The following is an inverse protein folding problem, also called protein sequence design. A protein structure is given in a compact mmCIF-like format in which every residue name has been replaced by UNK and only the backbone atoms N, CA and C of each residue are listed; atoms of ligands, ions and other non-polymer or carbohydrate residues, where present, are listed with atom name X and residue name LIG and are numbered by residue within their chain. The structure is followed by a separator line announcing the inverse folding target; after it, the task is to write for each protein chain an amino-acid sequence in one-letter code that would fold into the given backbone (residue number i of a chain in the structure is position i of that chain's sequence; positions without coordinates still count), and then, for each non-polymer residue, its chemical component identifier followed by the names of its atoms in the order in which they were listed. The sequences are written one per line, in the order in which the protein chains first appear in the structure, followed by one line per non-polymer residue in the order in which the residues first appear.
data_IF_939085823404
#
_entry.id   IF_939085823404
#
_cell.length_a   1.000
_cell.length_b   1.000
_cell.length_c   1.000
_cell.angle_alpha   90.00
_cell.angle_beta   90.00
_cell.angle_gamma   90.00
#
_symmetry.space_group_name_H-M   'P 1'
#
loop_
_entity.id
_entity.type
_entity.pdbx_description
1 polymer ?
#
# COMPACT_ATOMS: atom_id res chain seq x y z
N UNK A 1 -4.19 -28.62 -41.83
CA UNK A 1 -3.13 -27.94 -41.55
C UNK A 1 -3.27 -26.89 -41.06
N UNK A 2 -4.73 -26.01 -41.06
CA UNK A 2 -4.80 -24.98 -41.04
C UNK A 2 -5.44 -24.35 -39.81
N UNK A 3 -5.67 -25.75 -38.99
CA UNK A 3 -6.90 -25.38 -38.35
C UNK A 3 -5.89 -25.13 -36.76
N UNK A 4 -4.72 -25.60 -36.59
CA UNK A 4 -3.43 -26.08 -35.84
C UNK A 4 -2.87 -24.35 -35.83
N UNK A 5 -2.77 -23.44 -36.99
CA UNK A 5 -2.54 -22.49 -36.81
C UNK A 5 -3.41 -21.41 -36.71
N UNK A 6 -4.89 -21.61 -37.06
CA UNK A 6 -5.74 -20.53 -36.07
C UNK A 6 -5.85 -20.47 -34.50
N UNK A 7 -5.46 -21.48 -34.17
CA UNK A 7 -5.60 -22.22 -32.78
C UNK A 7 -4.28 -21.74 -32.63
N UNK A 8 -3.36 -21.72 -32.71
CA UNK A 8 -1.93 -21.01 -31.93
C UNK A 8 -1.88 -19.55 -32.17
N UNK A 9 -2.63 -18.73 -33.07
CA UNK A 9 -2.65 -17.30 -34.13
C UNK A 9 -3.22 -16.77 -33.24
N UNK A 10 -4.47 -17.53 -32.20
CA UNK A 10 -5.86 -17.07 -31.68
C UNK A 10 -5.35 -16.85 -30.49
N UNK A 11 -4.51 -17.81 -29.64
CA UNK A 11 -3.93 -18.10 -28.25
C UNK A 11 -2.77 -16.99 -28.09
N UNK A 12 -2.18 -16.87 -29.23
CA UNK A 12 -0.59 -15.99 -28.91
C UNK A 12 -1.39 -14.35 -28.71
N UNK A 13 -2.14 -13.96 -29.62
CA UNK A 13 -3.32 -12.77 -29.51
C UNK A 13 -4.52 -12.58 -27.83
N UNK A 14 -3.97 -13.59 -27.63
CA UNK A 14 -5.33 -13.83 -26.39
C UNK A 14 -4.20 -13.66 -25.43
N UNK A 15 -3.13 -14.10 -25.30
CA UNK A 15 -1.67 -13.78 -23.94
C UNK A 15 -1.31 -12.49 -24.59
N UNK A 16 -0.91 -11.65 -25.81
CA UNK A 16 -0.23 -10.68 -25.91
C UNK A 16 -1.39 -9.22 -25.38
N UNK A 17 -2.83 -9.94 -25.73
CA UNK A 17 -3.44 -9.01 -25.10
C UNK A 17 -3.95 -9.00 -23.85
N UNK A 18 -4.00 -10.34 -22.95
CA UNK A 18 -4.34 -10.56 -21.24
C UNK A 18 -2.91 -10.14 -20.58
N UNK A 19 -1.70 -9.80 -21.39
CA UNK A 19 -0.31 -9.16 -20.74
C UNK A 19 -0.58 -7.98 -20.86
N UNK A 20 -0.62 -7.28 -21.75
CA UNK A 20 -0.57 -5.91 -22.23
C UNK A 20 -0.58 -4.90 -20.48
N UNK A 21 -1.69 -5.15 -20.12
CA UNK A 21 -1.53 -4.09 -18.85
C UNK A 21 -0.82 -4.46 -18.02
N UNK A 22 0.12 -5.81 -18.28
CA UNK A 22 0.64 -5.59 -16.86
C UNK A 22 2.54 -5.17 -17.45
N UNK A 23 2.44 -5.24 -18.78
CA UNK A 23 3.86 -4.34 -18.98
C UNK A 23 3.26 -2.75 -19.26
N UNK A 24 2.07 -2.04 -19.27
CA UNK A 24 1.47 -0.39 -19.33
C UNK A 24 1.90 -0.57 -17.05
N UNK A 25 3.17 -0.37 -16.96
CA UNK A 25 3.40 0.37 -15.97
C UNK A 25 2.93 1.43 -15.12
N UNK A 26 1.67 1.45 -14.97
CA UNK A 26 1.00 2.46 -13.95
C UNK A 26 2.20 3.12 -13.26
N UNK A 27 2.28 4.81 -13.34
CA UNK A 27 2.90 5.30 -12.72
C UNK A 27 2.89 5.62 -11.16
N UNK A 28 3.95 5.30 -10.16
CA UNK A 28 3.43 4.96 -8.67
C UNK A 28 2.74 5.90 -8.14
N UNK A 29 1.73 5.99 -8.06
CA UNK A 29 0.56 7.39 -7.60
C UNK A 29 1.72 7.91 -6.41
N UNK A 30 1.14 9.23 -6.53
CA UNK A 30 2.56 9.79 -5.62
C UNK A 30 2.14 9.71 -4.11
N UNK A 31 2.93 8.98 -3.26
CA UNK A 31 2.27 8.56 -2.10
C UNK A 31 1.64 9.58 -1.37
N UNK A 32 0.86 9.43 -0.30
CA UNK A 32 0.32 10.62 0.17
C UNK A 32 1.83 11.00 1.32
N UNK A 33 2.28 11.72 1.14
CA UNK A 33 3.16 12.32 2.15
C UNK A 33 2.81 12.26 3.48
N UNK A 34 2.67 10.84 4.22
CA UNK A 34 2.46 11.44 5.40
C UNK A 34 2.98 12.40 6.31
N UNK A 35 2.48 13.41 6.34
CA UNK A 35 2.58 14.61 6.94
C UNK A 35 2.98 14.23 8.22
N UNK A 36 3.88 14.11 9.05
CA UNK A 36 4.26 14.28 10.54
C UNK A 36 3.50 15.56 11.09
N UNK A 37 2.23 15.75 11.17
CA UNK A 37 1.68 16.71 11.66
C UNK A 37 1.87 16.76 13.38
N UNK A 38 3.01 16.53 13.48
CA UNK A 38 3.49 16.44 14.99
C UNK A 38 3.10 18.16 15.22
N UNK A 39 1.87 18.33 15.78
CA UNK A 39 1.53 19.79 15.98
C UNK A 39 1.89 20.36 17.59
N UNK A 40 2.60 19.20 17.92
CA UNK A 40 3.23 19.68 19.69
C UNK A 40 4.30 19.78 19.60
N UNK A 41 4.51 21.38 20.17
CA UNK A 41 5.93 21.61 20.40
C UNK A 41 6.76 20.68 21.51
N UNK A 42 6.62 19.79 22.42
CA UNK A 42 6.50 19.19 23.23
C UNK A 42 6.25 17.60 22.83
N UNK A 43 7.25 16.97 23.30
CA UNK A 43 6.82 15.38 22.95
C UNK A 43 6.19 14.38 23.88
N UNK A 44 5.29 13.57 23.93
CA UNK A 44 4.23 13.29 24.71
C UNK A 44 4.63 12.76 25.95
N UNK A 45 5.49 11.96 25.65
CA UNK A 45 6.59 10.70 26.44
C UNK A 45 7.75 11.34 26.72
N UNK A 46 9.04 10.77 27.46
CA UNK A 46 10.25 10.86 27.01
C UNK A 46 10.80 9.17 26.36
N UNK A 47 12.30 9.52 25.14
CA UNK A 47 12.50 8.49 24.57
C UNK A 47 12.49 7.34 25.29
N UNK A 48 12.95 6.84 26.27
CA UNK A 48 13.18 5.09 26.27
C UNK A 48 11.53 5.01 27.02
N UNK A 49 10.68 5.78 27.31
CA UNK A 49 9.42 5.18 27.98
C UNK A 49 8.64 4.84 26.20
N UNK A 50 9.17 6.27 25.49
CA UNK A 50 8.40 5.78 23.72
C UNK A 50 9.37 4.25 23.56
N UNK A 51 10.51 3.79 23.48
CA UNK A 51 10.94 2.87 23.24
C UNK A 51 10.31 1.79 23.63
N UNK A 52 9.95 1.36 24.67
CA UNK A 52 9.22 0.26 25.41
C UNK A 52 7.70 -0.08 25.21
N UNK A 53 6.86 0.87 25.18
CA UNK A 53 5.50 1.23 25.47
C UNK A 53 4.85 2.05 24.32
N UNK A 54 5.83 2.50 22.98
CA UNK A 54 4.62 3.37 22.06
C UNK A 54 3.37 1.91 21.69
N UNK A 55 3.12 1.17 21.22
CA UNK A 55 2.11 0.21 21.21
C UNK A 55 0.90 0.54 22.29
N UNK A 56 1.28 0.30 23.39
CA UNK A 56 0.66 0.47 25.06
C UNK A 56 -0.14 2.03 24.73
N UNK A 57 0.54 2.87 24.44
CA UNK A 57 0.39 4.30 24.52
C UNK A 57 -0.66 4.40 23.78
N UNK A 58 -0.56 4.60 22.35
CA UNK A 58 -1.27 4.08 21.33
C UNK A 58 -2.66 3.56 21.63
N UNK A 59 -2.77 2.40 22.06
CA UNK A 59 -3.86 1.27 22.29
C UNK A 59 -4.51 1.88 23.36
N UNK A 60 -4.07 2.86 24.45
CA UNK A 60 -4.91 3.10 25.80
C UNK A 60 -5.71 4.44 25.12
N UNK A 61 -4.75 5.66 24.39
CA UNK A 61 -5.41 6.54 23.54
C UNK A 61 -6.53 6.53 22.82
N UNK A 62 -6.07 4.83 22.07
CA UNK A 62 -7.68 5.00 20.60
C UNK A 62 -8.59 4.42 21.55
N UNK A 63 -8.56 3.55 22.76
CA UNK A 63 -9.85 2.65 23.73
C UNK A 63 -10.04 4.22 24.16
N UNK A 64 -9.80 5.12 24.72
CA UNK A 64 -10.07 6.27 25.42
C UNK A 64 -10.68 7.27 24.87
N UNK A 65 -10.58 7.66 23.73
CA UNK A 65 -10.55 8.64 22.80
C UNK A 65 -11.62 8.46 21.63
N UNK A 66 -11.34 7.25 20.94
CA UNK A 66 -12.17 6.61 20.05
C UNK A 66 -13.50 5.62 20.27
N UNK A 67 -12.97 5.14 21.47
CA UNK A 67 -14.29 3.91 21.39
C UNK A 67 -15.21 4.47 22.50
N UNK A 68 -14.65 5.03 23.66
CA UNK A 68 -15.58 5.58 24.57
C UNK A 68 -16.15 6.93 24.67
#
# INVERSE_FOLDING_TARGET
MNEKVLIFAGLAVFLLAASYPFWQSTEAEDFPQIAMQTKGKQCVAPVDYMRKNHMKLLNTWRDSVVRD
#
